data_IF_557098573593
#
_entry.id   IF_557098573593
#
_cell.length_a   1.000
_cell.length_b   1.000
_cell.length_c   1.000
_cell.angle_alpha   90.00
_cell.angle_beta   90.00
_cell.angle_gamma   90.00
#
_symmetry.space_group_name_H-M   'P 1'
#
loop_
_entity.id
_entity.type
_entity.pdbx_description
1 polymer ?
#
# COMPACT_ATOMS: atom_id res chain seq x y z
N UNK A 1 -2.22 1.68 32.20
CA UNK A 1 -1.50 2.26 30.78
C UNK A 1 -0.82 3.34 31.77
N UNK A 2 0.58 3.71 31.55
CA UNK A 2 1.53 4.21 32.32
C UNK A 2 1.10 5.70 31.17
N UNK A 3 1.01 7.01 31.94
CA UNK A 3 0.90 7.74 30.60
C UNK A 3 2.21 8.26 29.39
N UNK A 4 3.46 7.79 30.10
CA UNK A 4 4.57 7.63 29.62
C UNK A 4 4.87 6.81 28.35
N UNK A 5 4.31 6.10 28.47
CA UNK A 5 3.96 4.62 26.77
C UNK A 5 3.11 5.78 25.89
N UNK A 6 1.98 6.69 26.01
CA UNK A 6 1.47 7.35 25.47
C UNK A 6 2.43 8.44 24.64
N UNK A 7 2.98 8.92 25.95
CA UNK A 7 3.90 10.26 24.96
C UNK A 7 4.62 9.38 24.14
N UNK A 8 5.35 8.09 24.38
CA UNK A 8 6.45 7.65 23.47
C UNK A 8 5.93 7.51 22.33
N UNK A 9 4.74 6.74 22.15
CA UNK A 9 4.10 6.16 20.87
C UNK A 9 3.76 7.07 20.10
N UNK A 10 2.77 8.78 20.44
CA UNK A 10 3.02 10.25 19.77
C UNK A 10 4.16 10.06 19.43
N UNK A 11 5.23 10.48 20.23
CA UNK A 11 6.62 11.10 19.50
C UNK A 11 7.01 10.27 18.16
N UNK A 12 6.85 9.07 18.32
CA UNK A 12 7.50 7.73 17.41
C UNK A 12 6.86 7.68 16.43
N UNK A 13 5.04 7.98 16.31
CA UNK A 13 4.73 8.63 15.19
C UNK A 13 4.78 9.92 14.60
N UNK A 14 5.03 11.10 15.24
CA UNK A 14 5.48 12.00 14.71
C UNK A 14 6.95 12.28 14.00
N UNK A 15 8.16 11.83 14.25
CA UNK A 15 9.28 11.31 13.95
C UNK A 15 9.27 10.77 12.83
N UNK A 16 8.21 9.50 12.57
CA UNK A 16 7.88 8.59 11.46
C UNK A 16 7.45 9.55 10.66
N UNK A 17 6.21 10.45 11.17
CA UNK A 17 5.34 10.94 9.69
C UNK A 17 6.85 12.23 9.19
N UNK A 18 7.55 12.81 10.18
CA UNK A 18 8.79 13.77 9.73
C UNK A 18 9.66 13.28 8.81
N UNK A 19 10.13 12.03 9.36
CA UNK A 19 11.04 11.33 8.51
C UNK A 19 10.57 10.57 7.20
N UNK A 20 9.26 10.24 6.87
CA UNK A 20 8.80 10.00 5.48
C UNK A 20 8.74 10.72 4.87
N UNK A 21 8.58 12.45 5.42
CA UNK A 21 8.17 13.47 4.27
C UNK A 21 9.52 14.06 3.86
N UNK A 22 10.57 13.56 4.70
CA UNK A 22 11.98 13.99 4.43
C UNK A 22 12.00 12.71 3.17
N UNK A 23 11.93 11.99 3.91
CA UNK A 23 12.43 10.86 2.41
C UNK A 23 11.48 11.44 0.85
N UNK A 24 10.49 11.87 0.89
CA UNK A 24 9.46 11.85 -0.15
C UNK A 24 10.24 12.94 -0.86
N UNK A 25 10.25 14.43 0.10
CA UNK A 25 10.90 15.42 -0.59
C UNK A 25 12.61 15.30 -1.52
N UNK A 26 13.32 14.70 -0.91
CA UNK A 26 14.67 14.21 -1.26
C UNK A 26 13.99 13.08 -2.55
N UNK A 27 13.85 12.32 -2.87
CA UNK A 27 13.34 11.41 -4.06
C UNK A 27 12.62 12.64 -4.71
N UNK A 28 11.55 13.22 -4.32
CA UNK A 28 11.10 14.11 -5.31
C UNK A 28 12.01 15.24 -6.10
N UNK A 29 13.07 15.59 -5.33
CA UNK A 29 13.77 16.41 -5.77
C UNK A 29 14.91 15.51 -6.25
N UNK A 30 15.39 14.48 -5.99
CA UNK A 30 16.39 14.22 -7.37
C UNK A 30 15.92 12.98 -8.37
N UNK A 31 14.35 12.83 -8.40
CA UNK A 31 13.47 12.59 -9.74
C UNK A 31 13.05 13.60 -9.90
N UNK A 32 12.93 15.07 -10.13
CA UNK A 32 12.15 16.36 -10.73
C UNK A 32 10.72 15.78 -10.68
N UNK A 33 9.99 15.32 -9.56
CA UNK A 33 9.26 14.68 -9.13
C UNK A 33 8.26 15.56 -8.46
N UNK A 34 6.74 15.91 -8.81
CA UNK A 34 6.06 16.66 -8.18
C UNK A 34 5.58 15.79 -7.01
N UNK A 35 6.23 16.28 -5.48
CA UNK A 35 5.82 15.39 -4.24
C UNK A 35 4.56 15.23 -3.86
N UNK A 36 4.34 15.84 -4.18
CA UNK A 36 2.07 15.24 -4.12
C UNK A 36 1.78 14.24 -5.29
N UNK A 37 2.88 13.91 -5.65
CA UNK A 37 2.50 12.63 -6.61
C UNK A 37 2.98 11.11 -5.79
N UNK A 38 3.86 11.14 -4.86
CA UNK A 38 4.41 10.19 -3.87
C UNK A 38 3.33 9.67 -3.34
N UNK A 39 3.22 8.59 -3.16
CA UNK A 39 1.88 8.48 -2.10
C UNK A 39 3.11 7.80 -0.76
N UNK A 40 2.52 8.73 0.37
CA UNK A 40 3.03 8.30 1.52
C UNK A 40 2.82 7.28 2.01
N UNK A 41 1.87 6.48 1.80
CA UNK A 41 1.48 5.05 2.15
C UNK A 41 2.52 4.14 1.48
N UNK A 42 2.83 4.05 0.25
CA UNK A 42 4.07 3.37 -0.38
C UNK A 42 5.40 3.91 0.11
N UNK A 43 5.51 4.51 0.40
CA UNK A 43 6.64 5.21 0.73
C UNK A 43 7.08 4.34 2.46
N UNK A 44 5.85 4.71 3.14
CA UNK A 44 5.76 3.94 4.37
C UNK A 44 5.59 2.15 4.25
N UNK A 45 4.95 1.72 3.59
CA UNK A 45 5.12 0.26 2.88
C UNK A 45 6.61 -0.41 2.81
N UNK A 46 7.08 0.70 1.75
CA UNK A 46 8.73 0.38 1.44
C UNK A 46 9.80 0.41 2.37
N UNK A 47 9.72 1.50 3.47
CA UNK A 47 10.32 1.44 4.70
C UNK A 47 10.47 0.69 5.15
N UNK A 48 9.11 0.36 5.84
CA UNK A 48 9.00 -0.70 6.57
C UNK A 48 9.56 -2.22 6.37
N UNK A 49 9.51 -2.33 4.92
CA UNK A 49 9.98 -3.31 4.82
C UNK A 49 11.80 -3.44 4.61
N UNK A 50 11.77 -2.65 4.43
CA UNK A 50 13.40 -1.95 4.68
C UNK A 50 14.20 -2.45 6.00
N UNK A 51 13.29 -1.96 6.52
CA UNK A 51 13.66 -1.79 8.05
C UNK A 51 13.63 -3.11 8.94
N UNK A 52 11.92 -3.91 8.32
CA UNK A 52 12.19 -5.30 8.93
C UNK A 52 12.98 -6.49 8.34
N UNK A 53 13.45 -6.53 6.89
CA UNK A 53 14.76 -6.52 6.15
C UNK A 53 16.12 -6.53 6.87
N UNK A 54 16.45 -5.41 7.37
CA UNK A 54 17.77 -4.97 8.09
C UNK A 54 18.07 -4.54 9.36
N UNK A 55 18.26 -5.73 9.76
CA UNK A 55 19.48 -5.27 11.47
C UNK A 55 20.74 -5.03 10.90
N UNK A 56 20.96 -3.80 10.72
CA UNK A 56 22.72 -3.20 10.77
C UNK A 56 22.73 -2.20 10.10
N UNK A 57 22.87 -1.40 10.88
CA UNK A 57 22.99 0.30 10.33
C UNK A 57 24.45 0.44 9.49
N UNK A 58 24.16 0.08 8.20
CA UNK A 58 25.36 0.56 6.91
C UNK A 58 24.49 1.52 6.34
N UNK A 59 25.61 2.80 6.03
CA UNK A 59 25.17 3.78 5.51
C UNK A 59 25.06 3.42 4.02
N UNK A 60 26.01 2.48 3.21
CA UNK A 60 25.97 1.70 2.16
C UNK A 60 24.55 1.01 1.78
N UNK A 61 23.77 0.20 2.58
CA UNK A 61 22.50 -0.52 2.68
C UNK A 61 21.23 1.09 2.67
N UNK A 62 21.73 2.16 3.24
CA UNK A 62 20.79 3.15 3.02
C UNK A 62 20.55 3.70 1.62
N UNK A 63 22.27 4.14 1.42
CA UNK A 63 21.82 4.37 -0.51
C UNK A 63 21.22 3.58 -1.29
N UNK A 64 21.46 2.52 -0.56
CA UNK A 64 21.10 1.06 -1.89
C UNK A 64 19.38 1.13 -1.75
N UNK A 65 18.58 1.26 -0.08
CA UNK A 65 17.65 1.51 -0.18
C UNK A 65 16.89 2.60 -0.90
N UNK A 66 17.23 3.80 -0.87
CA UNK A 66 17.00 4.95 -1.44
C UNK A 66 16.90 5.18 -3.34
N UNK A 67 18.08 4.15 -3.68
CA UNK A 67 18.08 4.20 -4.98
C UNK A 67 16.76 2.78 -5.52
N UNK A 68 16.78 1.92 -4.82
CA UNK A 68 15.50 0.92 -4.53
C UNK A 68 14.41 1.75 -4.60
N UNK A 69 14.02 2.48 -3.82
CA UNK A 69 12.97 3.63 -3.46
C UNK A 69 12.44 4.07 -4.63
N UNK A 70 13.87 4.99 -4.86
CA UNK A 70 13.66 6.06 -6.52
C UNK A 70 12.95 5.56 -8.02
N UNK A 71 13.60 4.29 -7.98
CA UNK A 71 13.06 3.77 -8.81
C UNK A 71 11.37 2.67 -9.26
N UNK A 72 10.99 2.50 -7.41
CA UNK A 72 9.79 2.15 -7.77
C UNK A 72 8.61 3.16 -7.72
N UNK A 73 9.53 4.58 -6.83
CA UNK A 73 8.16 5.87 -7.12
C UNK A 73 8.22 6.38 -8.53
N UNK A 74 9.72 6.45 -9.06
CA UNK A 74 9.07 6.72 -10.70
C UNK A 74 8.32 5.82 -11.30
N UNK A 75 8.50 3.95 -11.16
CA UNK A 75 7.45 3.07 -11.95
C UNK A 75 6.26 2.92 -11.95
N UNK A 76 5.90 3.72 -10.29
CA UNK A 76 4.63 3.34 -10.08
C UNK A 76 3.85 4.65 -9.01
N UNK A 77 4.21 5.83 -9.70
CA UNK A 77 3.26 7.05 -9.34
C UNK A 77 1.90 7.12 -8.86
N UNK A 78 1.74 7.37 -7.60
CA UNK A 78 -0.03 6.75 -7.37
C UNK A 78 -1.06 7.54 -7.74
N UNK A 79 -1.11 8.29 -9.04
CA UNK A 79 -2.08 8.85 -9.64
C UNK A 79 -1.72 8.92 -11.09
N UNK A 80 -2.56 8.63 -12.01
CA UNK A 80 -2.79 9.47 -13.05
C UNK A 80 -2.68 11.44 -12.41
N UNK A 81 -2.52 12.17 -13.66
CA UNK A 81 -2.08 13.73 -13.71
C UNK A 81 -3.34 14.19 -12.45
N UNK A 82 -2.90 14.13 -11.53
CA UNK A 82 -3.97 14.67 -10.23
C UNK A 82 -4.54 16.22 -11.04
N UNK A 83 -5.75 15.79 -10.90
CA UNK A 83 -6.64 17.00 -11.28
C UNK A 83 -6.64 17.91 -10.27
N UNK A 84 -6.66 19.44 -11.17
CA UNK A 84 -6.16 20.76 -10.21
C UNK A 84 -7.31 20.57 -9.30
N UNK A 85 -7.26 21.17 -8.32
CA UNK A 85 -8.41 21.17 -6.76
C UNK A 85 -9.07 22.10 -7.03
N UNK A 86 -9.59 22.66 -8.22
CA UNK A 86 -10.31 23.13 -8.73
C UNK A 86 -11.72 22.69 -9.31
N UNK A 87 -11.40 21.48 -9.40
CA UNK A 87 -12.76 20.16 -10.04
C UNK A 87 -13.62 20.07 -9.12
N UNK A 88 -15.19 20.35 -9.26
CA UNK A 88 -15.45 20.33 -8.08
C UNK A 88 -15.85 18.84 -8.05
N UNK A 89 -15.80 18.88 -6.12
CA UNK A 89 -16.01 17.35 -5.86
C UNK A 89 -17.23 16.62 -6.48
N UNK A 90 -17.29 16.27 -7.37
CA UNK A 90 -18.17 14.73 -7.98
C UNK A 90 -18.16 13.65 -7.34
N UNK A 91 -18.85 13.70 -6.25
CA UNK A 91 -18.78 12.50 -5.21
C UNK A 91 -19.42 11.46 -6.37
N UNK A 92 -18.50 10.48 -6.76
CA UNK A 92 -19.47 9.35 -7.61
C UNK A 92 -20.01 8.89 -6.50
N UNK A 93 -21.84 9.04 -6.47
CA UNK A 93 -22.57 8.13 -5.71
C UNK A 93 -21.87 6.51 -6.41
N UNK A 94 -21.60 5.66 -5.04
CA UNK A 94 -21.39 4.43 -5.45
C UNK A 94 -22.18 3.43 -6.13
N UNK A 95 -22.38 3.50 -7.53
CA UNK A 95 -22.69 2.54 -8.34
C UNK A 95 -22.10 1.45 -8.18
N UNK A 96 -22.92 0.43 -7.24
CA UNK A 96 -22.27 -0.45 -6.47
C UNK A 96 -21.86 -1.78 -7.14
N UNK A 97 -20.72 -2.00 -7.10
CA UNK A 97 -19.95 -3.05 -8.07
C UNK A 97 -20.79 -4.25 -7.62
N UNK A 98 -21.69 -4.44 -7.43
CA UNK A 98 -22.32 -5.80 -7.01
C UNK A 98 -23.83 -5.51 -8.26
N UNK A 99 -24.16 -6.28 -8.46
CA UNK A 99 -25.24 -6.64 -9.54
C UNK A 99 -26.07 -6.43 -8.06
N UNK A 100 -27.61 -5.58 -8.62
CA UNK A 100 -28.89 -5.50 -7.40
C UNK A 100 -29.64 -6.06 -8.18
N UNK A 101 -30.13 -7.45 -7.25
CA UNK A 101 -31.16 -8.25 -7.84
C UNK A 101 -32.03 -7.62 -7.78
N UNK A 102 -33.17 -7.83 -8.91
CA UNK A 102 -34.61 -7.39 -9.08
C UNK A 102 -35.34 -8.14 -8.65
N UNK A 103 -36.85 -7.87 -7.96
CA UNK A 103 -37.69 -8.72 -7.52
C UNK A 103 -38.33 -10.53 -8.46
N UNK A 104 -38.44 -9.53 -9.74
CA UNK A 104 -38.42 -10.77 -10.73
C UNK A 104 -37.38 -11.57 -11.16
N UNK A 105 -36.62 -11.99 -11.40
CA UNK A 105 -35.25 -12.16 -11.34
C UNK A 105 -35.63 -13.89 -11.10
N UNK A 106 -35.58 -14.64 -12.20
CA UNK A 106 -35.43 -15.81 -12.13
C UNK A 106 -34.19 -16.37 -11.31
N UNK A 107 -33.77 -17.28 -10.70
CA UNK A 107 -32.93 -17.53 -9.89
C UNK A 107 -31.87 -18.60 -10.66
N UNK A 108 -31.40 -17.88 -11.59
CA UNK A 108 -30.21 -19.31 -12.55
C UNK A 108 -29.65 -20.65 -11.11
N UNK A 109 -30.06 -21.72 -11.50
CA UNK A 109 -30.16 -23.20 -10.17
C UNK A 109 -28.05 -23.10 -10.61
N UNK A 110 -28.31 -23.20 -9.08
CA UNK A 110 -26.74 -23.65 -9.16
C UNK A 110 -25.98 -25.06 -9.80
N UNK A 111 -25.05 -24.52 -10.78
CA UNK A 111 -24.63 -25.22 -11.66
C UNK A 111 -23.94 -26.94 -10.23
N UNK A 112 -24.39 -27.36 -10.87
CA UNK A 112 -23.96 -28.98 -9.62
C UNK A 112 -22.95 -29.30 -10.12
N UNK A 113 -21.13 -29.15 -9.06
CA UNK A 113 -20.35 -29.71 -9.74
C UNK A 113 -20.10 -31.22 -9.51
N UNK A 114 -19.68 -32.20 -10.44
CA UNK A 114 -19.39 -33.29 -10.17
C UNK A 114 -18.39 -33.53 -9.01
N UNK A 115 -18.60 -35.02 -8.32
CA UNK A 115 -17.86 -35.32 -6.99
C UNK A 115 -16.40 -34.85 -7.22
N UNK A 116 -15.82 -34.28 -6.11
CA UNK A 116 -14.38 -33.88 -6.38
C UNK A 116 -13.63 -35.34 -5.76
N UNK A 117 -13.31 -36.49 -6.35
CA UNK A 117 -12.67 -37.07 -5.81
C UNK A 117 -10.68 -36.59 -5.58
N UNK A 118 -10.39 -36.84 -4.01
CA UNK A 118 -8.99 -36.79 -3.79
C UNK A 118 -8.28 -37.68 -3.54
N UNK A 119 -7.48 -37.99 -4.36
CA UNK A 119 -6.22 -39.30 -4.61
C UNK A 119 -5.23 -38.76 -3.76
N UNK A 120 -5.43 -38.86 -2.33
CA UNK A 120 -4.25 -38.15 -1.95
C UNK A 120 -2.70 -39.49 -1.89
N UNK A 121 -1.35 -38.53 -2.00
CA UNK A 121 -0.44 -39.20 -1.93
C UNK A 121 0.36 -39.39 -0.86
N UNK A 122 0.83 -40.95 -0.33
CA UNK A 122 1.24 -40.71 0.82
C UNK A 122 2.50 -40.10 1.78
N UNK A 123 3.24 -39.64 0.20
CA UNK A 123 4.47 -38.89 0.83
C UNK A 123 4.23 -37.85 1.35
N UNK A 124 3.15 -37.25 2.20
CA UNK A 124 2.71 -36.03 2.85
C UNK A 124 2.49 -36.05 4.42
N UNK A 125 2.74 -37.79 5.10
CA UNK A 125 2.35 -37.86 6.40
C UNK A 125 4.19 -38.69 7.08
N UNK A 126 4.79 -38.10 6.72
CA UNK A 126 6.04 -38.41 7.22
C UNK A 126 6.24 -37.40 7.83
#
# INVERSE_FOLDING_TARGET
MSPELVRQEIWAHLTLHHCLNRIIMRLADGEGLDPDRISFVKVLKHTRRSVVLQVGRSARRLRQFMKRMATKVVRKLDNGLRRLREADRYTRHPVSQYIVRKKDQVRRGTRRVPEKVITLTPAILQ
#
